data_IF_693151832889
#
_entry.id   IF_693151832889
#
_cell.length_a   1.000
_cell.length_b   1.000
_cell.length_c   1.000
_cell.angle_alpha   90.00
_cell.angle_beta   90.00
_cell.angle_gamma   90.00
#
_symmetry.space_group_name_H-M   'P 1'
#
loop_
_entity.id
_entity.type
_entity.pdbx_description
1 polymer ?
#
# COMPACT_ATOMS: atom_id res chain seq x y z
N UNK A 1 41.20 -35.23 8.39
CA UNK A 1 40.46 -35.22 7.94
C UNK A 1 38.82 -35.15 7.68
N UNK A 2 38.15 -35.58 8.97
CA UNK A 2 36.93 -35.08 9.06
C UNK A 2 36.61 -33.94 9.78
N UNK A 3 36.96 -32.82 10.21
CA UNK A 3 37.30 -31.15 10.71
C UNK A 3 37.87 -30.50 9.87
N UNK A 4 38.20 -30.63 8.66
CA UNK A 4 38.46 -29.94 7.25
C UNK A 4 37.07 -30.02 6.38
N UNK A 5 36.35 -31.15 6.54
CA UNK A 5 35.04 -31.20 5.73
C UNK A 5 34.01 -30.44 6.72
N UNK A 6 33.79 -30.67 7.67
CA UNK A 6 33.53 -29.72 8.38
C UNK A 6 33.65 -28.42 8.49
N UNK A 7 34.57 -27.53 8.28
CA UNK A 7 34.90 -25.97 8.20
C UNK A 7 34.35 -25.98 6.58
N UNK A 8 34.98 -26.93 5.53
CA UNK A 8 34.50 -26.73 4.01
C UNK A 8 32.98 -26.61 3.83
N UNK A 9 32.13 -27.33 4.90
CA UNK A 9 30.62 -27.43 5.15
C UNK A 9 30.40 -25.73 5.04
N UNK A 10 30.85 -24.76 6.28
CA UNK A 10 30.40 -24.01 6.86
C UNK A 10 30.66 -22.48 6.29
N UNK A 11 31.59 -22.80 5.16
CA UNK A 11 31.92 -21.72 4.50
C UNK A 11 31.22 -21.75 3.13
N UNK A 12 30.04 -22.52 2.66
CA UNK A 12 29.30 -22.90 1.77
C UNK A 12 27.69 -22.08 1.97
N UNK A 13 27.91 -21.79 3.47
CA UNK A 13 26.52 -21.22 3.61
C UNK A 13 26.53 -19.69 3.96
N UNK A 14 27.11 -18.82 3.15
CA UNK A 14 27.25 -17.39 3.27
C UNK A 14 26.97 -16.81 1.70
N UNK A 15 26.08 -17.66 0.98
CA UNK A 15 25.29 -17.21 -0.22
C UNK A 15 24.41 -16.48 0.35
N UNK A 16 23.52 -15.22 0.68
CA UNK A 16 22.05 -15.06 0.75
C UNK A 16 22.00 -14.31 -0.08
N UNK A 17 20.87 -14.15 -1.02
CA UNK A 17 20.15 -13.45 -1.87
C UNK A 17 19.06 -12.50 -1.18
N UNK A 18 19.59 -11.03 -1.55
CA UNK A 18 18.53 -10.15 -1.03
C UNK A 18 17.88 -9.88 -1.74
N UNK A 19 16.49 -10.36 -2.13
CA UNK A 19 14.93 -10.24 -3.04
C UNK A 19 14.81 -8.66 -2.96
N UNK A 20 13.42 -8.75 -3.64
CA UNK A 20 13.01 -7.08 -4.32
C UNK A 20 11.81 -6.89 -4.57
N UNK A 21 11.25 -5.68 -4.04
CA UNK A 21 9.66 -5.54 -3.95
C UNK A 21 9.68 -4.89 -5.81
N UNK A 22 9.37 -6.09 -6.95
CA UNK A 22 9.81 -6.30 -8.14
C UNK A 22 11.45 -5.72 -8.31
N UNK A 23 12.02 -5.29 -7.06
CA UNK A 23 13.67 -4.96 -7.45
C UNK A 23 13.97 -4.32 -6.02
N UNK A 24 13.26 -4.85 -4.75
CA UNK A 24 13.76 -4.25 -3.31
C UNK A 24 13.26 -4.93 -1.84
N UNK A 25 14.39 -5.47 -1.23
CA UNK A 25 14.38 -6.35 -0.39
C UNK A 25 13.00 -5.98 1.01
N UNK A 26 12.38 -6.82 0.97
CA UNK A 26 11.10 -7.06 1.48
C UNK A 26 10.94 -6.64 2.91
N UNK A 27 12.02 -7.10 3.81
CA UNK A 27 12.00 -6.41 5.42
C UNK A 27 12.52 -4.73 5.15
N UNK A 28 12.57 -4.26 3.88
CA UNK A 28 12.82 -3.01 3.56
C UNK A 28 11.14 -2.43 3.09
N UNK A 29 10.24 -2.93 3.60
CA UNK A 29 8.88 -2.67 3.18
C UNK A 29 7.74 -2.25 4.39
N UNK A 30 7.62 -1.60 4.69
CA UNK A 30 6.71 -1.27 5.33
C UNK A 30 6.01 0.21 4.94
N UNK A 31 4.90 -0.12 4.51
CA UNK A 31 4.46 1.34 3.66
C UNK A 31 3.86 2.40 4.46
N UNK A 32 5.03 3.54 4.84
CA UNK A 32 5.03 4.46 5.49
C UNK A 32 4.20 5.46 4.79
N UNK A 33 4.01 5.66 3.91
CA UNK A 33 3.16 6.52 3.26
C UNK A 33 1.96 5.71 2.14
N UNK A 34 0.95 6.09 2.72
CA UNK A 34 -0.19 6.19 1.29
C UNK A 34 -1.46 7.38 0.84
N UNK A 35 -1.62 7.20 -0.44
CA UNK A 35 -2.43 8.29 -0.66
C UNK A 35 -3.46 7.38 -0.82
N UNK A 36 -4.88 8.04 -0.22
CA UNK A 36 -6.40 8.04 -0.13
C UNK A 36 -6.77 8.78 -1.54
N UNK A 37 -7.33 8.30 -2.99
CA UNK A 37 -7.84 8.87 -4.02
C UNK A 37 -9.34 8.78 -3.86
N UNK A 38 -10.16 10.08 -3.49
CA UNK A 38 -11.53 9.43 -3.92
C UNK A 38 -12.23 10.60 -4.86
N UNK A 39 -13.15 9.81 -5.27
CA UNK A 39 -13.64 10.15 -6.90
C UNK A 39 -15.13 10.07 -6.30
N UNK A 40 -15.74 11.37 -6.63
CA UNK A 40 -17.27 11.85 -6.28
C UNK A 40 -17.70 11.76 -7.62
N UNK A 41 -18.96 10.92 -7.60
CA UNK A 41 -19.56 10.52 -9.22
C UNK A 41 -20.59 11.92 -9.28
N UNK A 42 -20.91 12.93 -10.05
CA UNK A 42 -22.21 14.01 -9.81
C UNK A 42 -23.31 13.12 -9.28
N UNK A 43 -23.67 14.12 -8.40
CA UNK A 43 -25.26 13.51 -7.52
C UNK A 43 -24.91 12.27 -6.40
N UNK A 44 -24.04 11.45 -6.72
CA UNK A 44 -24.25 10.60 -5.21
C UNK A 44 -23.37 10.61 -3.97
N UNK A 45 -23.77 10.58 -3.23
CA UNK A 45 -23.19 10.43 -1.62
C UNK A 45 -22.02 9.31 -1.36
N UNK A 46 -22.21 8.25 -2.37
CA UNK A 46 -21.04 7.32 -1.95
C UNK A 46 -20.16 7.91 -3.14
N UNK A 47 -18.40 7.72 -2.37
CA UNK A 47 -17.38 8.25 -2.47
C UNK A 47 -16.55 6.87 -3.34
N UNK A 48 -16.11 6.81 -4.32
CA UNK A 48 -14.87 5.80 -4.30
C UNK A 48 -13.77 6.02 -4.09
N UNK A 49 -13.29 5.22 -2.98
CA UNK A 49 -12.15 5.25 -2.65
C UNK A 49 -11.01 4.34 -3.04
N UNK A 50 -9.80 4.69 -4.17
CA UNK A 50 -9.02 3.46 -3.81
C UNK A 50 -7.75 4.08 -3.13
N UNK A 51 -6.69 3.27 -2.80
CA UNK A 51 -5.75 3.60 -2.07
C UNK A 51 -4.49 3.39 -2.99
N UNK A 52 -3.54 4.03 -3.22
CA UNK A 52 -2.02 4.16 -3.29
C UNK A 52 -1.12 3.73 -2.65
N UNK A 53 -0.50 2.98 -2.59
CA UNK A 53 1.01 2.65 -1.47
C UNK A 53 2.03 2.98 -2.43
N UNK A 54 2.25 3.93 -3.85
CA UNK A 54 3.55 3.81 -4.42
C UNK A 54 4.04 2.06 -5.17
N UNK A 55 3.64 1.42 -4.53
CA UNK A 55 4.38 0.35 -5.23
C UNK A 55 3.42 -0.46 -5.57
N UNK A 56 3.48 -1.08 -7.15
CA UNK A 56 2.97 -2.57 -7.49
C UNK A 56 3.42 -3.51 -6.77
N UNK A 57 2.15 -3.62 -6.00
CA UNK A 57 2.17 -5.47 -4.96
C UNK A 57 1.20 -6.20 -5.48
N UNK A 58 0.96 -7.25 -5.00
CA UNK A 58 0.21 -8.12 -5.54
C UNK A 58 -1.28 -7.64 -5.60
N UNK A 59 -1.15 -7.14 -4.66
CA UNK A 59 -2.76 -6.23 -4.57
C UNK A 59 -3.29 -5.71 -4.96
N UNK A 60 -2.13 -4.48 -6.82
CA UNK A 60 -2.53 -3.95 -7.25
C UNK A 60 -2.07 -4.75 -9.03
N UNK A 61 -2.44 -5.93 -8.94
CA UNK A 61 -2.00 -6.54 -10.12
C UNK A 61 -2.80 -6.92 -11.37
N UNK A 62 -3.43 -5.48 -11.58
CA UNK A 62 -4.82 -5.79 -12.40
C UNK A 62 -4.51 -3.99 -13.42
N UNK A 63 -3.24 -3.69 -13.78
CA UNK A 63 -3.08 -3.15 -15.11
C UNK A 63 -3.34 -0.99 -14.24
N UNK A 64 -3.85 -1.12 -13.16
CA UNK A 64 -3.75 0.40 -12.63
C UNK A 64 -3.17 0.59 -11.30
N UNK A 65 -2.31 2.18 -11.40
CA UNK A 65 -1.48 2.07 -10.51
C UNK A 65 -2.05 2.52 -9.23
N UNK A 66 -3.65 1.66 -8.40
CA UNK A 66 -4.64 1.80 -7.34
C UNK A 66 -4.54 0.50 -6.97
N UNK A 67 -4.60 0.38 -5.59
CA UNK A 67 -5.27 -1.32 -4.67
C UNK A 67 -6.40 -0.31 -4.64
N UNK A 68 -7.58 -1.29 -4.75
CA UNK A 68 -8.38 -1.31 -3.85
C UNK A 68 -8.42 -2.37 -2.79
N UNK A 69 -8.47 -1.44 -1.72
CA UNK A 69 -8.56 -2.49 -0.50
C UNK A 69 -9.65 -3.29 -0.07
N UNK A 70 -9.60 -4.87 0.18
CA UNK A 70 -9.78 -5.54 0.40
C UNK A 70 -10.34 -6.27 1.54
N UNK A 71 -11.32 -6.42 2.32
CA UNK A 71 -11.16 -7.29 4.00
C UNK A 71 -10.78 -8.74 3.85
N UNK A 72 -10.95 -9.36 5.02
CA UNK A 72 -10.22 -10.68 4.76
C UNK A 72 -10.97 -11.44 4.45
N UNK A 73 -12.20 -11.42 3.52
CA UNK A 73 -12.67 -12.56 2.76
C UNK A 73 -12.62 -12.06 0.82
N UNK A 74 -11.99 -10.73 0.80
CA UNK A 74 -10.85 -10.92 -0.35
C UNK A 74 -12.17 -10.06 -1.00
N UNK A 75 -13.00 -9.71 -0.60
CA UNK A 75 -14.56 -8.16 -0.99
C UNK A 75 -13.66 -7.24 -0.67
N UNK A 76 -13.99 -6.10 -1.92
CA UNK A 76 -14.06 -4.73 -1.87
C UNK A 76 -14.49 -3.72 -0.92
N UNK A 77 -13.89 -2.98 -0.01
CA UNK A 77 -14.30 -1.92 1.09
C UNK A 77 -14.78 -0.90 0.38
N UNK A 78 -15.98 -0.85 0.74
CA UNK A 78 -16.57 0.44 -0.05
C UNK A 78 -16.88 1.34 1.23
N UNK A 79 -16.34 2.41 1.64
CA UNK A 79 -16.59 3.44 2.33
C UNK A 79 -17.95 4.43 1.88
N UNK A 80 -18.40 4.70 2.58
CA UNK A 80 -19.62 5.56 2.74
C UNK A 80 -18.88 7.38 2.41
N UNK A 81 -17.74 7.60 2.50
CA UNK A 81 -17.14 9.00 2.50
C UNK A 81 -15.93 8.99 2.30
N UNK A 82 -14.71 9.78 2.56
CA UNK A 82 -13.18 10.30 2.59
C UNK A 82 -13.57 10.38 3.97
N UNK A 83 -14.17 10.35 4.80
CA UNK A 83 -14.32 10.61 6.54
C UNK A 83 -14.15 9.36 7.14
N UNK A 84 -15.13 8.30 6.22
CA UNK A 84 -14.84 7.11 6.76
C UNK A 84 -13.50 6.40 6.27
N UNK A 85 -13.24 6.49 5.33
CA UNK A 85 -11.59 5.84 5.12
C UNK A 85 -10.72 6.47 6.06
N UNK A 86 -10.87 8.12 6.31
CA UNK A 86 -10.00 8.58 6.61
C UNK A 86 -10.04 7.79 8.62
N UNK A 87 -11.14 7.65 9.17
CA UNK A 87 -11.33 6.81 10.09
C UNK A 87 -10.53 5.43 10.25
N UNK A 88 -11.16 4.84 8.69
CA UNK A 88 -10.78 3.24 9.01
C UNK A 88 -8.74 3.24 8.99
N UNK A 89 -8.14 4.22 8.03
CA UNK A 89 -6.84 4.35 8.23
C UNK A 89 -6.15 5.04 9.09
N UNK A 90 -6.95 5.88 10.07
CA UNK A 90 -6.30 5.96 11.31
C UNK A 90 -6.27 4.98 12.53
N UNK A 91 -7.13 4.08 12.59
CA UNK A 91 -7.32 3.16 12.82
C UNK A 91 -6.13 1.69 12.62
N UNK A 92 -5.98 1.77 11.85
CA UNK A 92 -5.09 1.18 11.18
C UNK A 92 -3.19 1.56 11.83
N UNK A 93 -3.48 2.74 12.31
CA UNK A 93 -2.37 3.41 12.82
C UNK A 93 -1.43 4.54 11.65
N UNK A 94 -2.52 4.81 10.72
CA UNK A 94 -2.06 6.06 9.67
C UNK A 94 -2.69 7.56 10.40
N UNK A 95 -1.73 8.30 10.30
CA UNK A 95 -1.82 9.56 10.37
C UNK A 95 -2.20 10.28 9.10
N UNK A 96 -3.61 11.45 9.26
CA UNK A 96 -3.46 12.63 8.35
C UNK A 96 -2.21 13.55 8.17
N UNK A 97 -2.12 14.12 6.84
CA UNK A 97 -0.61 14.39 6.78
C UNK A 97 -1.24 15.90 5.65
N UNK A 98 -2.08 15.70 4.58
CA UNK A 98 -2.36 16.95 3.56
C UNK A 98 -3.24 16.19 2.66
N UNK A 99 -4.17 16.63 2.73
CA UNK A 99 -4.97 17.18 1.29
C UNK A 99 -4.78 18.32 0.30
N UNK A 100 -5.48 17.29 -1.17
CA UNK A 100 -5.40 18.65 -1.86
C UNK A 100 -6.48 17.84 -3.43
N UNK A 101 -7.23 19.00 -4.13
CA UNK A 101 -8.51 18.55 -4.89
C UNK A 101 -7.70 18.96 -6.27
N UNK A 102 -7.40 18.17 -7.00
CA UNK A 102 -7.58 18.30 -9.25
C UNK A 102 -9.02 18.06 -9.56
N UNK A 103 -9.22 19.33 -10.09
CA UNK A 103 -10.37 18.90 -11.64
C UNK A 103 -9.59 18.45 -12.38
N UNK A 104 -10.88 17.66 -12.74
CA UNK A 104 -10.39 16.53 -14.02
C UNK A 104 -11.23 15.80 -14.70
N UNK A 105 -12.23 16.33 -15.98
CA UNK A 105 -12.60 15.85 -16.99
C UNK A 105 -14.08 16.61 -16.21
N UNK A 106 -14.72 17.06 -15.56
CA UNK A 106 -15.33 17.87 -15.13
C UNK A 106 -16.22 17.18 -13.25
N UNK A 107 -15.20 16.10 -12.94
CA UNK A 107 -15.00 15.42 -11.35
C UNK A 107 -14.34 16.33 -10.69
N UNK A 108 -14.10 16.44 -9.24
CA UNK A 108 -13.30 16.42 -8.46
C UNK A 108 -12.20 15.26 -8.14
N UNK A 109 -10.85 15.32 -8.13
CA UNK A 109 -9.93 14.19 -7.41
C UNK A 109 -10.01 14.80 -6.46
N UNK A 110 -10.24 14.39 -5.28
CA UNK A 110 -9.75 14.24 -4.01
C UNK A 110 -8.21 13.66 -3.77
N UNK A 111 -7.24 14.15 -3.22
CA UNK A 111 -5.77 13.30 -2.63
C UNK A 111 -6.12 13.78 -0.91
N UNK A 112 -5.44 12.78 -0.59
CA UNK A 112 -5.07 12.36 0.97
C UNK A 112 -3.98 12.05 1.35
N UNK A 113 -2.86 11.98 1.82
CA UNK A 113 -1.50 11.56 2.24
C UNK A 113 -2.03 11.38 3.54
N UNK A 114 -1.54 10.37 3.81
CA UNK A 114 -1.47 9.10 4.79
C UNK A 114 0.30 9.08 5.72
N UNK A 115 0.40 8.99 6.74
CA UNK A 115 1.64 8.15 7.15
C UNK A 115 1.68 7.60 8.50
N UNK A 116 2.31 6.39 8.11
CA UNK A 116 2.36 5.77 9.72
C UNK A 116 2.23 5.91 10.66
N UNK A 117 1.99 5.56 12.29
CA UNK A 117 2.40 6.34 13.33
C UNK A 117 3.95 5.42 13.78
N UNK A 118 4.76 6.17 13.64
CA UNK A 118 5.90 5.52 14.51
C UNK A 118 5.97 4.87 15.83
#
# INVERSE_FOLDING_TARGET
MKKLLLTLTILLSLTSFAQTINGIPIQDLDVEYLQIIGTSKYMSSKVKVSIDIGQRTKLMSSNNDTARLKDKNGEVLVFNSIIDALNFMAAYGYEFIHSNIVPEGGENIYYYLMKKKA
#
